data_IF_939183603290
#
_entry.id   IF_939183603290
#
_cell.length_a   1.000
_cell.length_b   1.000
_cell.length_c   1.000
_cell.angle_alpha   90.00
_cell.angle_beta   90.00
_cell.angle_gamma   90.00
#
_symmetry.space_group_name_H-M   'P 1'
#
loop_
_entity.id
_entity.type
_entity.pdbx_description
1 polymer ?
#
# COMPACT_ATOMS: atom_id res chain seq x y z
N UNK A 1 -46.29 -32.96 -8.71
CA UNK A 1 -45.87 -31.93 -9.13
C UNK A 1 -46.17 -30.67 -8.12
N UNK A 2 -46.94 -29.85 -7.80
CA UNK A 2 -47.13 -28.85 -7.22
C UNK A 2 -46.65 -29.25 -5.31
N UNK A 3 -46.49 -30.33 -4.20
CA UNK A 3 -45.78 -30.54 -3.10
C UNK A 3 -44.11 -30.16 -3.55
N UNK A 4 -43.50 -30.73 -4.61
CA UNK A 4 -42.40 -31.22 -4.85
C UNK A 4 -41.82 -29.53 -5.14
N UNK A 5 -42.51 -28.41 -5.81
CA UNK A 5 -42.03 -26.81 -6.13
C UNK A 5 -42.29 -26.60 -4.72
N UNK A 6 -43.01 -26.83 -4.08
CA UNK A 6 -43.58 -26.36 -2.42
C UNK A 6 -42.48 -26.51 -1.48
N UNK A 7 -41.58 -27.52 -1.43
CA UNK A 7 -40.52 -28.17 -0.76
C UNK A 7 -39.20 -27.42 -1.50
N UNK A 8 -39.05 -27.18 -2.54
CA UNK A 8 -37.84 -26.91 -3.20
C UNK A 8 -37.57 -25.23 -2.79
N UNK A 9 -39.37 -24.38 -2.62
CA UNK A 9 -38.86 -22.95 -2.61
C UNK A 9 -38.69 -23.12 -0.72
N UNK A 10 -39.52 -23.70 -0.04
CA UNK A 10 -39.10 -24.02 1.10
C UNK A 10 -37.42 -24.27 1.47
N UNK A 11 -36.80 -24.98 1.14
CA UNK A 11 -35.43 -25.54 1.30
C UNK A 11 -34.62 -24.41 0.52
N UNK A 12 -34.71 -23.43 -0.30
CA UNK A 12 -34.25 -21.96 -0.94
C UNK A 12 -34.52 -21.07 0.38
N UNK A 13 -35.60 -20.81 0.93
CA UNK A 13 -35.87 -19.75 1.29
C UNK A 13 -35.00 -20.15 3.10
N UNK A 14 -34.69 -21.68 3.53
CA UNK A 14 -34.13 -21.66 4.84
C UNK A 14 -32.56 -21.67 4.78
N UNK A 15 -32.13 -21.66 3.28
CA UNK A 15 -30.58 -21.40 2.87
C UNK A 15 -30.36 -20.27 2.67
N UNK A 16 -31.33 -19.12 2.56
CA UNK A 16 -31.02 -17.58 2.71
C UNK A 16 -31.47 -16.89 4.29
N UNK A 17 -32.07 -17.47 4.73
CA UNK A 17 -31.89 -17.64 6.31
C UNK A 17 -31.02 -17.71 6.51
N UNK A 18 -30.18 -18.67 6.71
CA UNK A 18 -29.43 -19.17 7.37
C UNK A 18 -27.86 -18.24 7.00
N UNK A 19 -28.06 -17.88 5.85
CA UNK A 19 -26.91 -17.06 5.15
C UNK A 19 -26.73 -15.84 6.12
N UNK A 20 -28.39 -15.18 5.73
CA UNK A 20 -28.44 -14.48 6.38
C UNK A 20 -27.98 -14.01 8.27
N UNK A 21 -28.29 -14.79 8.97
CA UNK A 21 -27.73 -15.65 9.71
C UNK A 21 -26.28 -15.25 10.27
N UNK A 22 -25.63 -16.30 9.37
CA UNK A 22 -24.19 -16.19 9.71
C UNK A 22 -23.50 -14.66 9.34
N UNK A 23 -24.50 -13.89 8.23
CA UNK A 23 -23.42 -12.56 8.23
C UNK A 23 -23.79 -11.62 9.04
N UNK A 24 -25.14 -11.83 10.04
CA UNK A 24 -25.14 -11.05 11.16
C UNK A 24 -24.49 -11.24 12.58
N UNK A 25 -23.88 -12.61 13.04
CA UNK A 25 -23.52 -12.93 13.40
C UNK A 25 -21.67 -12.41 13.38
N UNK A 26 -21.53 -12.44 11.86
CA UNK A 26 -20.16 -11.93 11.88
C UNK A 26 -19.76 -10.87 11.91
N UNK A 27 -20.99 -9.69 11.59
CA UNK A 27 -20.69 -8.35 11.82
C UNK A 27 -21.02 -7.86 13.12
N UNK A 28 -21.41 -8.92 14.15
CA UNK A 28 -21.57 -8.75 15.44
C UNK A 28 -20.37 -9.30 16.01
N UNK A 29 -19.95 -10.00 15.69
CA UNK A 29 -17.98 -10.55 16.11
C UNK A 29 -17.53 -9.19 15.99
N UNK A 30 -17.59 -8.56 14.65
CA UNK A 30 -16.87 -7.21 14.32
C UNK A 30 -16.53 -6.18 14.80
N UNK A 31 -18.28 -5.53 15.75
CA UNK A 31 -18.83 -4.59 16.43
C UNK A 31 -18.35 -4.67 17.60
N UNK A 32 -18.22 -6.19 18.22
CA UNK A 32 -17.77 -6.38 19.53
C UNK A 32 -16.15 -6.42 19.64
N UNK A 33 -15.59 -6.69 18.90
CA UNK A 33 -13.93 -6.22 18.75
C UNK A 33 -13.81 -4.53 18.78
N UNK A 34 -14.46 -4.10 17.93
CA UNK A 34 -14.44 -2.53 17.20
C UNK A 34 -14.79 -1.81 19.06
N UNK A 35 -15.81 -1.90 20.08
CA UNK A 35 -16.29 -2.02 21.27
C UNK A 35 -15.14 -2.16 21.87
N UNK A 36 -14.59 -3.16 22.11
CA UNK A 36 -13.84 -3.68 23.08
C UNK A 36 -12.39 -2.88 23.01
N UNK A 37 -11.71 -2.34 21.66
CA UNK A 37 -11.21 -1.98 21.17
C UNK A 37 -11.25 -0.23 21.33
N UNK A 38 -12.20 0.20 21.11
CA UNK A 38 -12.54 1.93 22.03
C UNK A 38 -12.52 1.60 23.13
N UNK A 39 -13.32 0.94 24.02
CA UNK A 39 -13.42 1.10 25.51
C UNK A 39 -11.63 1.02 26.18
N UNK A 40 -10.24 -0.01 25.31
CA UNK A 40 -9.46 0.02 25.77
C UNK A 40 -8.60 1.50 25.39
N UNK A 41 -9.07 1.87 24.26
CA UNK A 41 -8.26 3.51 23.61
C UNK A 41 -8.68 4.49 24.86
N UNK A 42 -9.90 4.61 25.48
CA UNK A 42 -10.41 5.50 25.82
C UNK A 42 -9.43 5.50 27.74
N UNK A 43 -9.41 4.38 28.17
CA UNK A 43 -8.69 3.74 29.34
C UNK A 43 -7.55 4.35 29.17
N UNK A 44 -6.65 3.90 27.93
CA UNK A 44 -5.39 4.78 27.36
C UNK A 44 -5.17 5.99 27.44
N UNK A 45 -6.34 6.52 26.85
CA UNK A 45 -6.05 8.33 26.74
C UNK A 45 -6.05 8.63 28.25
N UNK A 46 -7.21 7.99 28.97
CA UNK A 46 -7.47 8.17 30.90
C UNK A 46 -6.04 8.34 31.51
N UNK A 47 -4.83 7.18 30.94
CA UNK A 47 -4.03 7.03 31.52
C UNK A 47 -2.80 8.16 31.14
N UNK A 48 -2.74 8.21 29.92
CA UNK A 48 -1.93 9.32 29.52
C UNK A 48 -2.45 10.90 30.11
N UNK A 49 -3.43 11.13 30.42
CA UNK A 49 -4.17 12.67 30.97
C UNK A 49 -3.93 12.81 32.23
N UNK A 50 -3.35 11.46 33.41
CA UNK A 50 -2.93 11.34 34.25
C UNK A 50 -1.53 11.42 34.61
N UNK A 51 -1.24 10.96 34.23
CA UNK A 51 0.40 10.99 33.79
C UNK A 51 1.14 12.00 33.86
N UNK A 52 2.14 12.73 34.52
CA UNK A 52 2.96 13.43 34.62
C UNK A 52 3.88 13.60 33.48
N UNK A 53 4.69 12.80 33.11
CA UNK A 53 5.38 12.53 32.09
C UNK A 53 5.01 11.73 30.85
N UNK A 54 5.35 12.51 29.53
CA UNK A 54 4.69 11.29 28.72
C UNK A 54 5.13 10.25 27.86
N UNK A 55 4.69 8.97 28.30
CA UNK A 55 5.40 7.67 28.09
C UNK A 55 5.10 7.82 26.99
N UNK A 56 6.81 7.74 26.16
CA UNK A 56 6.11 8.00 24.38
C UNK A 56 5.83 6.25 23.87
N UNK A 57 5.96 5.26 24.65
CA UNK A 57 5.07 4.50 24.73
C UNK A 57 3.79 4.12 24.70
N UNK A 58 3.19 4.41 25.58
CA UNK A 58 1.57 4.82 25.63
C UNK A 58 1.15 5.74 24.54
N UNK A 59 2.10 6.80 24.09
CA UNK A 59 1.50 7.44 22.71
C UNK A 59 1.57 6.61 21.54
N UNK A 60 2.67 5.81 21.17
CA UNK A 60 2.82 4.56 20.26
C UNK A 60 1.44 3.72 20.86
N UNK A 61 1.29 3.20 21.40
CA UNK A 61 0.16 2.21 21.83
C UNK A 61 -1.18 2.60 21.52
N UNK A 62 -1.58 4.07 21.77
CA UNK A 62 -2.78 4.45 21.74
C UNK A 62 -3.02 4.94 20.15
N UNK A 63 -1.98 5.17 19.11
CA UNK A 63 -1.93 5.40 17.59
C UNK A 63 -2.38 3.81 16.84
N UNK A 64 -1.45 2.39 17.61
CA UNK A 64 -1.86 1.49 16.95
C UNK A 64 -3.14 1.05 16.97
N UNK A 65 -3.87 1.38 18.42
CA UNK A 65 -5.41 1.18 18.97
C UNK A 65 -6.03 1.97 17.74
N UNK A 66 -5.93 3.39 17.62
CA UNK A 66 -6.42 4.24 16.71
C UNK A 66 -6.69 3.34 15.33
N UNK A 67 -5.46 2.80 14.49
CA UNK A 67 -5.03 2.35 13.18
C UNK A 67 -6.17 1.12 12.95
N UNK A 68 -5.87 0.62 14.16
CA UNK A 68 -6.36 -1.24 14.55
C UNK A 68 -7.66 -0.66 13.88
N UNK A 69 -8.47 0.18 15.14
CA UNK A 69 -10.18 0.74 14.90
C UNK A 69 -10.32 0.89 13.57
N UNK A 70 -9.75 2.09 12.98
CA UNK A 70 -10.25 2.64 11.52
C UNK A 70 -9.94 0.93 10.73
N UNK A 71 -8.96 0.26 10.69
CA UNK A 71 -8.78 -0.62 9.87
C UNK A 71 -10.17 -1.86 10.00
N UNK A 72 -11.19 -2.41 11.16
CA UNK A 72 -11.96 -2.87 11.42
C UNK A 72 -13.00 -2.03 11.49
N UNK A 73 -13.54 -0.83 11.15
CA UNK A 73 -14.48 -0.09 11.23
C UNK A 73 -14.56 -0.44 9.16
N UNK A 74 -13.50 -0.07 8.88
CA UNK A 74 -13.08 -0.37 7.24
C UNK A 74 -13.70 -1.59 6.94
N UNK A 75 -13.36 -2.71 7.28
CA UNK A 75 -13.77 -3.92 7.45
C UNK A 75 -15.32 -4.58 7.72
N UNK A 76 -15.80 -3.51 8.88
CA UNK A 76 -16.99 -3.84 8.96
C UNK A 76 -17.86 -2.93 7.69
N UNK A 77 -17.75 -1.98 6.82
CA UNK A 77 -18.26 -1.01 5.85
C UNK A 77 -18.27 -2.21 4.77
N UNK A 78 -17.19 -2.51 4.24
CA UNK A 78 -16.59 -3.70 3.40
C UNK A 78 -17.95 -4.54 3.43
N UNK A 79 -17.98 -5.06 4.66
CA UNK A 79 -18.52 -6.77 4.58
C UNK A 79 -20.31 -6.39 4.58
N UNK A 80 -20.81 -5.12 4.73
CA UNK A 80 -21.70 -4.56 4.69
C UNK A 80 -22.28 -3.68 3.31
N UNK A 81 -21.61 -3.84 2.53
CA UNK A 81 -21.80 -3.04 1.44
C UNK A 81 -23.01 -4.39 0.26
N UNK A 82 -24.00 -3.82 -0.12
CA UNK A 82 -24.49 -4.91 -1.39
C UNK A 82 -24.02 -4.63 -2.09
N UNK A 83 -24.13 -5.98 -3.23
CA UNK A 83 -23.51 -6.04 -4.75
C UNK A 83 -22.90 -5.07 -5.37
N UNK A 84 -24.49 -4.34 -5.69
CA UNK A 84 -24.44 -3.01 -6.34
C UNK A 84 -23.49 -2.02 -6.43
N UNK A 85 -23.65 -1.54 -4.50
CA UNK A 85 -22.36 -0.52 -3.98
C UNK A 85 -21.12 -1.14 -3.96
N UNK A 86 -20.66 -2.56 -3.86
CA UNK A 86 -19.55 -3.14 -4.42
C UNK A 86 -19.03 -2.70 -5.91
N UNK A 87 -19.62 -3.16 -6.50
CA UNK A 87 -19.63 -2.97 -7.91
C UNK A 87 -19.59 -1.52 -8.33
N UNK A 88 -20.29 -0.88 -8.05
CA UNK A 88 -19.84 0.80 -8.33
C UNK A 88 -18.68 1.54 -7.71
N UNK A 89 -18.12 0.75 -6.56
CA UNK A 89 -16.95 1.09 -6.18
C UNK A 89 -15.94 0.69 -6.93
N UNK A 90 -15.86 -0.41 -7.23
CA UNK A 90 -15.08 -0.89 -8.23
C UNK A 90 -14.84 -0.29 -9.82
N UNK A 91 -15.97 0.03 -9.83
CA UNK A 91 -16.11 0.63 -11.54
C UNK A 91 -15.48 2.67 -11.08
N UNK A 92 -15.89 3.00 -10.29
CA UNK A 92 -15.00 4.00 -9.91
C UNK A 92 -13.72 3.75 -9.85
N UNK A 93 -13.12 3.14 -9.10
CA UNK A 93 -12.02 2.59 -8.83
C UNK A 93 -10.88 2.57 -10.51
N UNK A 94 -12.09 1.54 -11.27
CA UNK A 94 -10.99 1.66 -12.63
C UNK A 94 -11.26 2.72 -13.37
N UNK A 95 -12.32 3.97 -13.06
CA UNK A 95 -12.07 5.00 -14.02
C UNK A 95 -10.49 5.65 -13.46
N UNK A 96 -10.79 5.56 -12.40
CA UNK A 96 -9.60 6.46 -11.85
C UNK A 96 -7.93 5.77 -12.43
N UNK A 97 -8.03 5.00 -12.44
CA UNK A 97 -6.88 3.72 -12.46
C UNK A 97 -6.84 4.10 -14.79
N UNK A 98 -7.63 4.08 -15.04
CA UNK A 98 -7.78 4.17 -16.21
C UNK A 98 -7.33 5.65 -16.81
N UNK A 99 -7.89 6.72 -15.76
CA UNK A 99 -7.26 7.88 -16.07
C UNK A 99 -5.64 8.58 -15.75
N UNK A 100 -5.26 7.66 -15.38
CA UNK A 100 -3.88 8.24 -15.57
C UNK A 100 -3.08 7.10 -16.35
N UNK A 101 -2.80 8.59 -17.11
CA UNK A 101 -1.43 8.45 -18.22
C UNK A 101 -0.34 8.58 -17.72
N UNK A 102 0.61 7.60 -18.16
CA UNK A 102 1.62 7.87 -18.26
C UNK A 102 2.38 9.01 -19.16
N UNK A 103 3.24 9.30 -18.49
CA UNK A 103 3.56 10.64 -18.88
C UNK A 103 5.12 10.74 -18.74
N UNK A 104 6.03 11.21 -19.72
CA UNK A 104 7.49 11.10 -19.80
C UNK A 104 8.38 12.02 -18.52
N UNK A 105 9.40 11.61 -18.07
CA UNK A 105 9.75 12.25 -17.13
C UNK A 105 10.35 13.65 -17.31
N UNK A 106 9.78 14.55 -17.61
CA UNK A 106 10.36 15.81 -17.79
C UNK A 106 9.79 16.53 -16.52
N UNK A 107 10.94 17.61 -16.21
CA UNK A 107 10.72 18.69 -15.20
C UNK A 107 9.46 18.76 -14.35
N UNK A 108 8.26 19.08 -15.42
CA UNK A 108 6.79 19.46 -15.16
C UNK A 108 6.11 18.28 -14.95
N UNK A 109 6.47 17.38 -15.30
CA UNK A 109 5.49 16.04 -14.67
C UNK A 109 6.28 15.50 -13.86
N UNK A 110 6.72 15.42 -13.01
CA UNK A 110 7.47 14.77 -12.16
C UNK A 110 6.66 15.11 -10.90
N UNK A 111 6.07 15.85 -10.72
CA UNK A 111 4.66 15.94 -9.73
C UNK A 111 3.55 14.91 -9.63
N UNK A 112 3.19 15.15 -10.87
CA UNK A 112 1.95 14.65 -11.27
C UNK A 112 2.46 12.31 -11.82
N UNK A 113 3.52 12.65 -11.98
CA UNK A 113 4.03 11.13 -11.93
C UNK A 113 4.39 10.81 -10.16
N UNK A 114 4.50 11.13 -9.76
CA UNK A 114 4.95 10.91 -8.39
C UNK A 114 3.46 10.87 -7.48
N UNK A 115 2.52 11.65 -7.88
CA UNK A 115 1.34 11.97 -6.98
C UNK A 115 0.75 10.52 -7.83
N UNK A 116 0.72 10.09 -8.85
CA UNK A 116 -0.19 9.52 -10.07
C UNK A 116 0.10 7.58 -9.43
N UNK A 117 1.22 7.43 -9.16
CA UNK A 117 2.55 6.20 -8.29
C UNK A 117 1.91 6.38 -7.08
N UNK A 118 1.78 7.25 -5.77
CA UNK A 118 1.44 7.19 -4.88
C UNK A 118 -0.08 6.78 -4.98
N UNK A 119 -0.66 7.20 -5.60
CA UNK A 119 -2.61 6.83 -5.44
C UNK A 119 -2.57 5.32 -6.33
N UNK A 120 -1.29 4.84 -7.11
CA UNK A 120 -2.00 3.66 -7.01
C UNK A 120 -1.08 2.53 -6.20
N UNK A 121 -0.02 2.96 -5.44
CA UNK A 121 0.26 2.52 -4.30
C UNK A 121 -0.66 2.59 -2.99
N UNK A 122 -1.42 3.30 -2.90
CA UNK A 122 -2.86 3.38 -1.86
C UNK A 122 -3.94 2.27 -2.36
N UNK A 123 -4.56 2.25 -3.91
CA UNK A 123 -5.03 1.58 -4.19
C UNK A 123 -4.67 0.23 -3.93
N UNK A 124 -3.48 -0.25 -4.67
CA UNK A 124 -2.92 -1.14 -4.61
C UNK A 124 -2.83 -2.36 -2.86
N UNK A 125 -2.55 -1.26 -1.94
CA UNK A 125 -2.39 -1.96 -0.17
C UNK A 125 -3.68 -2.12 0.10
N UNK A 126 -4.48 -1.08 -0.68
CA UNK A 126 -6.26 -1.33 -0.09
C UNK A 126 -6.94 -2.53 -0.88
N UNK A 127 -6.34 -2.57 -2.31
CA UNK A 127 -7.32 -4.12 -2.57
C UNK A 127 -6.52 -5.19 -2.08
N UNK A 128 -5.12 -5.44 -2.06
CA UNK A 128 -4.45 -6.38 -0.93
C UNK A 128 -5.20 -6.76 0.02
N UNK A 129 -5.04 -5.88 1.01
CA UNK A 129 -5.94 -5.96 2.35
C UNK A 129 -7.70 -6.83 2.25
N UNK A 130 -8.20 -6.04 1.13
CA UNK A 130 -9.66 -6.47 1.02
C UNK A 130 -9.84 -7.76 0.51
N UNK A 131 -8.71 -8.16 -0.32
CA UNK A 131 -8.71 -9.69 -1.00
C UNK A 131 -8.52 -10.45 0.22
N UNK A 132 -7.30 -10.19 1.00
CA UNK A 132 -7.32 -11.17 1.65
C UNK A 132 -8.41 -11.37 3.19
N UNK A 133 -8.70 -10.41 3.30
CA UNK A 133 -10.24 -9.97 4.60
C UNK A 133 -11.51 -10.89 4.29
N UNK A 134 -11.93 -10.38 2.34
CA UNK A 134 -13.05 -10.92 1.93
C UNK A 134 -13.20 -12.61 1.97
N UNK A 135 -14.51 -13.11 2.20
CA UNK A 135 -14.78 -14.36 2.19
C UNK A 135 -15.59 -14.38 0.61
N UNK A 136 -15.86 -13.51 0.16
CA UNK A 136 -16.48 -13.46 -1.40
C UNK A 136 -15.52 -13.77 -2.57
N UNK A 137 -15.79 -14.88 -2.92
CA UNK A 137 -14.81 -15.78 -4.25
C UNK A 137 -15.07 -14.88 -5.16
N UNK A 138 -16.08 -13.88 -5.72
CA UNK A 138 -16.30 -12.93 -6.82
C UNK A 138 -15.73 -11.57 -6.57
N UNK A 139 -16.08 -11.29 -5.46
CA UNK A 139 -15.23 -9.97 -4.77
C UNK A 139 -13.24 -10.07 -5.03
N UNK A 140 -13.17 -11.44 -4.52
CA UNK A 140 -11.78 -11.94 -4.29
C UNK A 140 -11.43 -11.40 -5.90
N UNK A 141 -11.71 -12.13 -6.64
CA UNK A 141 -11.16 -12.65 -8.55
C UNK A 141 -11.69 -10.87 -8.76
N UNK A 142 -12.41 -10.20 -8.50
CA UNK A 142 -12.50 -8.91 -9.12
C UNK A 142 -11.58 -7.77 -7.96
N UNK A 143 -11.11 -7.67 -7.31
CA UNK A 143 -10.05 -7.02 -6.68
C UNK A 143 -8.90 -7.77 -7.41
N UNK A 144 -8.68 -9.06 -7.76
CA UNK A 144 -7.23 -9.40 -8.32
C UNK A 144 -6.92 -8.71 -9.45
N UNK A 145 -7.98 -8.91 -10.25
CA UNK A 145 -7.72 -7.93 -11.62
C UNK A 145 -7.37 -6.46 -11.37
N UNK A 146 -8.35 -6.00 -10.57
CA UNK A 146 -7.90 -4.40 -10.52
C UNK A 146 -6.48 -4.28 -9.63
N UNK A 147 -5.62 -5.21 -9.20
CA UNK A 147 -4.49 -4.83 -8.55
C UNK A 147 -3.45 -5.34 -9.73
N UNK A 148 -3.85 -6.35 -10.62
CA UNK A 148 -2.96 -6.69 -12.13
C UNK A 148 -3.31 -5.29 -12.97
N UNK A 149 -4.47 -4.90 -13.11
CA UNK A 149 -4.39 -3.13 -13.74
C UNK A 149 -2.93 -2.21 -13.12
N UNK A 150 -3.43 -1.90 -11.61
CA UNK A 150 -2.38 -0.74 -11.11
C UNK A 150 -0.98 -1.01 -11.36
N UNK A 151 -0.68 -2.77 -11.31
CA UNK A 151 0.61 -3.00 -12.08
C UNK A 151 1.01 -2.65 -13.07
N UNK A 152 0.50 -2.80 -13.80
CA UNK A 152 0.52 -2.42 -15.37
C UNK A 152 0.46 -1.22 -15.53
N UNK A 153 -0.28 -0.24 -14.72
CA UNK A 153 -0.40 0.91 -14.92
C UNK A 153 1.05 1.81 -14.57
N UNK A 154 1.44 1.01 -13.30
CA UNK A 154 2.77 1.31 -12.52
C UNK A 154 4.42 1.25 -13.66
N UNK A 155 4.30 0.05 -14.22
CA UNK A 155 4.78 -0.53 -14.79
C UNK A 155 5.46 0.22 -16.01
N UNK A 156 3.78 0.64 -16.35
CA UNK A 156 3.81 2.11 -17.68
C UNK A 156 4.54 3.00 -17.50
N UNK A 157 4.33 3.65 -16.66
CA UNK A 157 4.76 4.67 -15.55
C UNK A 157 6.84 4.48 -15.44
N UNK A 158 6.77 3.44 -15.02
CA UNK A 158 8.25 3.09 -14.97
C UNK A 158 8.92 3.20 -15.75
N UNK A 159 8.53 2.48 -17.53
CA UNK A 159 8.85 2.40 -18.81
C UNK A 159 9.24 3.93 -19.11
N UNK A 160 8.23 4.86 -19.04
CA UNK A 160 8.49 6.12 -19.45
C UNK A 160 9.46 6.99 -19.23
N UNK A 161 9.71 6.84 -17.43
CA UNK A 161 10.73 7.36 -17.06
C UNK A 161 12.19 6.60 -17.27
N UNK A 162 12.05 5.81 -17.58
CA UNK A 162 13.44 4.61 -17.85
C UNK A 162 14.03 5.27 -19.68
N UNK A 163 12.82 5.57 -20.50
CA UNK A 163 12.68 5.31 -21.97
C UNK A 163 13.41 6.80 -21.48
N UNK A 164 13.02 8.21 -21.42
CA UNK A 164 13.21 9.33 -20.55
C UNK A 164 14.57 9.64 -20.64
N UNK A 165 15.39 8.92 -19.43
CA UNK A 165 16.54 8.40 -19.14
C UNK A 165 17.72 8.33 -20.16
N UNK A 166 17.29 7.61 -21.00
CA UNK A 166 17.83 6.89 -21.91
C UNK A 166 18.10 8.00 -23.20
N UNK A 167 17.25 8.56 -23.64
CA UNK A 167 17.07 9.45 -24.25
C UNK A 167 17.89 11.04 -23.83
N UNK A 168 17.97 11.04 -22.45
CA UNK A 168 18.32 12.19 -22.20
C UNK A 168 20.05 11.62 -21.67
N UNK A 169 20.70 10.87 -21.33
CA UNK A 169 21.87 10.34 -21.43
C UNK A 169 22.44 10.28 -22.91
N UNK A 170 21.77 10.06 -23.63
CA UNK A 170 22.00 10.13 -25.51
C UNK A 170 22.06 11.73 -26.09
N UNK A 171 21.26 12.49 -25.49
CA UNK A 171 21.95 13.95 -25.55
C UNK A 171 23.11 14.21 -25.15
N UNK A 172 23.52 13.74 -24.10
CA UNK A 172 24.52 14.46 -23.04
C UNK A 172 25.67 14.05 -23.50
N UNK A 173 25.87 12.84 -24.44
CA UNK A 173 26.70 12.09 -25.08
C UNK A 173 27.07 12.83 -26.41
N UNK A 174 25.91 12.98 -27.37
CA UNK A 174 25.92 13.44 -28.19
C UNK A 174 26.74 14.93 -28.58
N UNK A 175 26.12 15.85 -27.26
CA UNK A 175 26.58 16.99 -27.32
C UNK A 175 27.80 17.03 -26.42
N UNK A 176 28.67 15.97 -26.14
CA UNK A 176 30.29 15.18 -25.77
C UNK A 176 31.03 15.54 -27.07
N UNK A 177 30.33 14.63 -27.69
CA UNK A 177 30.94 14.37 -29.06
C UNK A 177 31.14 15.34 -30.61
N UNK A 178 29.85 16.17 -29.91
CA UNK A 178 29.93 17.39 -30.30
C UNK A 178 31.01 18.57 -30.28
N UNK A 179 31.58 18.83 -29.02
CA UNK A 179 32.21 19.95 -28.23
C UNK A 179 33.96 18.80 -28.84
N UNK A 180 33.92 17.79 -28.90
CA UNK A 180 35.00 17.40 -29.42
C UNK A 180 35.60 17.48 -31.04
N UNK A 181 34.71 18.18 -31.86
CA UNK A 181 35.11 18.26 -33.33
C UNK A 181 35.15 19.83 -33.13
N UNK A 182 34.69 20.38 -32.24
CA UNK A 182 35.61 21.96 -32.75
C UNK A 182 36.49 23.02 -31.56
N UNK A 183 37.65 22.19 -31.11
CA UNK A 183 38.53 22.38 -30.09
C UNK A 183 39.97 22.80 -31.54
N UNK A 184 39.84 22.45 -32.46
CA UNK A 184 40.98 23.17 -33.25
C UNK A 184 40.40 24.07 -34.57
N UNK A 185 40.36 25.46 -33.94
CA UNK A 185 40.24 26.70 -34.95
C UNK A 185 40.35 27.86 -33.92
N UNK A 186 41.83 28.31 -33.67
CA UNK A 186 41.53 29.94 -33.02
C UNK A 186 40.87 30.95 -34.01
N UNK A 187 40.61 32.07 -33.00
CA UNK A 187 40.68 33.62 -33.49
C UNK A 187 38.94 33.98 -33.57
N UNK A 188 38.94 35.07 -33.02
CA UNK A 188 38.25 36.35 -33.25
C UNK A 188 36.60 36.34 -32.70
N UNK A 189 36.36 37.61 -31.91
CA UNK A 189 35.29 38.58 -31.32
C UNK A 189 34.52 39.20 -32.48
N UNK A 190 33.59 40.45 -32.36
CA UNK A 190 32.12 40.15 -31.52
C UNK A 190 31.64 40.08 -32.34
N UNK A 191 29.78 40.18 -32.04
CA UNK A 191 28.72 41.33 -32.61
C UNK A 191 27.33 40.44 -32.80
N UNK A 192 26.51 41.01 -32.08
CA UNK A 192 24.72 41.00 -32.14
C UNK A 192 24.04 39.67 -31.93
N UNK A 193 23.17 40.11 -30.94
CA UNK A 193 21.57 39.26 -31.24
C UNK A 193 20.85 39.63 -32.16
N UNK A 194 19.57 38.87 -32.37
CA UNK A 194 18.23 38.92 -32.63
C UNK A 194 17.59 37.66 -31.53
N UNK A 195 16.47 39.01 -30.83
CA UNK A 195 15.15 38.14 -30.83
C UNK A 195 14.12 37.98 -31.40
N UNK A 196 13.63 36.13 -31.18
CA UNK A 196 12.71 35.91 -31.72
C UNK A 196 11.93 34.30 -31.35
N UNK A 197 10.99 33.97 -30.45
CA UNK A 197 10.29 33.26 -30.39
C UNK A 197 9.10 34.21 -30.02
N UNK A 198 7.63 33.82 -30.94
CA UNK A 198 6.76 33.99 -31.05
C UNK A 198 5.77 32.55 -30.53
N UNK A 199 4.64 32.67 -29.08
CA UNK A 199 3.62 31.84 -29.42
C UNK A 199 3.70 30.77 -30.29
N UNK A 200 2.98 29.49 -28.86
CA UNK A 200 1.93 28.82 -29.46
C UNK A 200 0.92 28.46 -27.76
N UNK A 201 -0.15 28.45 -28.49
CA UNK A 201 -1.46 28.63 -27.50
C UNK A 201 -1.66 27.54 -26.88
N UNK A 202 -2.08 27.94 -25.45
CA UNK A 202 -2.97 27.28 -24.55
C UNK A 202 -4.29 26.73 -25.59
N UNK A 203 -4.80 25.97 -25.16
CA UNK A 203 -5.98 24.92 -25.03
C UNK A 203 -6.52 24.36 -24.18
N UNK A 204 -6.68 25.17 -22.84
CA UNK A 204 -7.34 25.08 -22.07
C UNK A 204 -8.29 24.02 -21.65
N UNK A 205 -8.57 22.86 -22.09
CA UNK A 205 -9.93 21.95 -21.73
C UNK A 205 -10.26 22.11 -20.05
N UNK A 206 -11.13 23.07 -19.65
CA UNK A 206 -11.64 23.13 -18.29
C UNK A 206 -12.36 22.08 -17.77
N UNK A 207 -13.04 21.28 -18.66
CA UNK A 207 -13.81 20.11 -18.65
C UNK A 207 -13.42 19.25 -17.66
N UNK A 208 -12.24 18.49 -18.26
CA UNK A 208 -11.65 16.85 -17.83
C UNK A 208 -11.22 17.28 -16.97
N UNK A 209 -10.77 18.50 -16.15
CA UNK A 209 -10.50 18.63 -14.98
C UNK A 209 -11.63 18.26 -13.48
N UNK A 210 -12.86 18.84 -13.80
CA UNK A 210 -14.06 18.86 -13.25
C UNK A 210 -14.28 17.61 -12.29
N UNK A 211 -14.18 16.82 -13.41
CA UNK A 211 -14.79 15.44 -12.99
C UNK A 211 -13.87 14.15 -12.29
N UNK A 212 -12.47 14.74 -12.28
CA UNK A 212 -10.83 14.09 -11.56
C UNK A 212 -11.14 15.08 -9.86
N UNK A 213 -11.77 15.80 -9.83
CA UNK A 213 -11.81 16.64 -8.97
C UNK A 213 -12.99 15.90 -7.58
N UNK A 214 -13.88 15.32 -8.07
CA UNK A 214 -15.03 15.00 -7.49
C UNK A 214 -15.17 13.76 -7.23
N UNK A 215 -13.96 12.90 -8.08
CA UNK A 215 -13.53 11.77 -7.69
C UNK A 215 -12.49 11.15 -6.64
N UNK A 216 -11.52 12.10 -6.63
CA UNK A 216 -10.50 12.06 -5.45
C UNK A 216 -11.02 12.79 -4.34
N UNK A 217 -12.15 13.61 -3.96
CA UNK A 217 -12.59 14.22 -3.16
C UNK A 217 -13.58 13.00 -2.13
N UNK A 218 -13.96 12.11 -2.86
CA UNK A 218 -14.58 11.07 -2.56
C UNK A 218 -13.27 10.18 -1.29
N UNK A 219 -12.39 9.58 -1.80
CA UNK A 219 -11.31 8.78 -1.06
C UNK A 219 -10.55 9.79 0.16
N UNK A 220 -10.73 11.24 -0.18
CA UNK A 220 -10.33 12.17 1.28
C UNK A 220 -11.59 12.71 1.69
N UNK A 221 -12.72 12.43 1.88
CA UNK A 221 -13.62 12.55 2.74
C UNK A 221 -14.48 11.95 3.77
N UNK A 222 -13.89 10.80 2.67
CA UNK A 222 -13.83 9.12 4.10
C UNK A 222 -12.80 9.19 5.20
N UNK A 223 -11.76 10.27 5.10
CA UNK A 223 -11.05 10.30 6.25
C UNK A 223 -11.22 11.83 6.74
N UNK A 224 -11.98 12.71 6.74
CA UNK A 224 -12.48 14.02 7.00
C UNK A 224 -13.26 13.79 8.15
N UNK A 225 -14.28 12.84 8.08
CA UNK A 225 -15.35 12.60 8.96
C UNK A 225 -15.56 12.24 9.80
N UNK A 226 -14.11 11.30 10.23
CA UNK A 226 -13.64 10.82 11.60
C UNK A 226 -12.95 11.83 12.78
N UNK A 227 -12.04 13.47 11.69
CA UNK A 227 -11.91 14.15 13.00
C UNK A 227 -12.76 15.11 13.57
N UNK A 228 -13.96 15.61 12.72
CA UNK A 228 -15.42 16.04 13.07
C UNK A 228 -16.21 15.94 14.12
N UNK A 229 -16.29 14.46 14.20
CA UNK A 229 -16.81 14.18 15.70
C UNK A 229 -16.07 14.01 16.96
N UNK A 230 -14.49 14.73 17.14
CA UNK A 230 -14.05 14.82 18.23
C UNK A 230 -14.25 16.25 19.19
N UNK A 231 -14.85 17.16 18.59
CA UNK A 231 -14.50 18.70 19.52
C UNK A 231 -15.78 19.06 19.44
N UNK A 232 -16.58 18.37 19.79
CA UNK A 232 -17.98 18.53 20.60
C UNK A 232 -18.77 17.76 22.18
N UNK A 233 -17.72 17.77 23.09
CA UNK A 233 -18.28 17.55 24.47
C UNK A 233 -17.17 18.46 25.25
N UNK A 234 -18.17 19.46 25.71
CA UNK A 234 -17.57 20.25 26.47
C UNK A 234 -18.85 19.87 27.41
N UNK A 235 -17.79 19.45 28.68
CA UNK A 235 -18.96 18.88 29.92
C UNK A 235 -18.03 19.53 31.16
N UNK A 236 -19.05 20.52 32.30
CA UNK A 236 -17.99 21.43 33.40
C UNK A 236 -17.48 20.07 34.66
N UNK A 237 -16.83 20.96 35.08
CA UNK A 237 -16.40 20.65 36.12
C UNK A 237 -16.90 20.39 37.71
N UNK A 238 -16.85 19.37 37.97
CA UNK A 238 -16.68 18.66 39.79
C UNK A 238 -15.81 17.83 40.40
N UNK A 239 -14.91 19.08 41.27
CA UNK A 239 -14.13 18.59 41.57
C UNK A 239 -13.97 16.70 42.78
N UNK A 240 -12.38 16.79 43.31
CA UNK A 240 -12.40 15.48 44.33
C UNK A 240 -10.85 15.24 44.50
N UNK A 241 -10.74 15.71 45.62
CA UNK A 241 -9.22 15.66 46.37
C UNK A 241 -8.83 14.28 46.43
N UNK A 242 -8.00 13.80 46.27
CA UNK A 242 -7.67 12.42 47.40
C UNK A 242 -5.82 12.46 46.82
N UNK A 243 -5.23 12.08 47.98
CA UNK A 243 -3.91 12.40 48.29
C UNK A 243 -3.42 11.02 47.96
N UNK A 244 -1.31 11.10 47.98
CA UNK A 244 -1.15 9.85 48.38
C UNK A 244 -0.61 8.69 46.97
N UNK A 245 0.61 8.29 46.82
CA UNK A 245 1.51 7.90 47.37
C UNK A 245 2.82 7.80 46.26
N UNK A 246 4.13 8.24 46.97
CA UNK A 246 5.57 8.40 46.22
C UNK A 246 5.70 6.64 45.66
N UNK A 247 6.34 6.11 44.78
CA UNK A 247 6.98 4.96 44.78
C UNK A 247 8.73 4.83 44.08
N UNK A 248 9.72 5.08 44.78
CA UNK A 248 10.44 5.19 44.18
C UNK A 248 11.04 3.65 43.28
N UNK A 249 11.27 4.11 41.78
CA UNK A 249 11.75 2.89 41.04
C UNK A 249 13.41 3.39 40.41
N UNK A 250 14.44 2.57 40.58
CA UNK A 250 15.81 2.71 40.26
C UNK A 250 16.31 2.41 39.16
N UNK A 251 16.79 3.51 38.36
CA UNK A 251 17.31 2.64 36.59
C UNK A 251 18.20 1.59 37.13
N UNK A 252 18.58 1.06 36.01
CA UNK A 252 19.50 0.42 35.56
C UNK A 252 19.65 0.37 33.74
N UNK A 253 20.77 1.07 33.39
CA UNK A 253 21.21 1.21 32.35
C UNK A 253 22.33 0.11 31.86
N UNK A 254 21.81 -0.40 30.25
CA UNK A 254 23.17 -1.38 30.53
C UNK A 254 23.58 -1.19 29.19
N UNK A 255 24.60 -0.43 28.69
CA UNK A 255 25.19 -0.46 27.57
C UNK A 255 25.40 -1.75 26.84
N UNK A 256 25.86 -1.72 25.20
CA UNK A 256 26.27 -2.72 24.32
C UNK A 256 26.43 -2.43 23.60
N UNK A 257 27.46 -1.69 22.55
CA UNK A 257 28.12 -0.93 21.62
C UNK A 257 28.85 -2.58 20.80
N UNK A 258 28.83 -2.79 19.98
CA UNK A 258 30.03 -3.96 19.41
C UNK A 258 29.52 -3.14 17.37
N UNK A 259 30.59 -2.29 17.29
CA UNK A 259 31.17 -2.07 15.64
C UNK A 259 31.83 -3.49 14.58
N UNK A 260 31.06 -3.96 13.94
CA UNK A 260 31.99 -4.61 13.04
C UNK A 260 32.27 -4.06 12.16
N UNK A 261 33.57 -3.61 11.27
CA UNK A 261 34.25 -2.69 10.17
C UNK A 261 33.84 -3.88 9.20
N UNK A 262 33.48 -3.32 7.88
CA UNK A 262 33.16 -4.33 6.85
C UNK A 262 33.87 -3.64 5.58
N UNK A 263 34.46 -4.10 4.91
CA UNK A 263 35.48 -3.62 3.56
C UNK A 263 34.85 -3.48 2.61
N UNK A 264 34.68 -2.64 1.94
CA UNK A 264 34.00 -2.16 0.61
C UNK A 264 35.28 -2.85 -0.80
N UNK A 265 34.83 -3.41 -1.08
CA UNK A 265 35.54 -4.05 -2.85
C UNK A 265 34.34 -3.69 -3.67
N UNK A 266 34.86 -2.17 -4.32
CA UNK A 266 34.10 -1.83 -5.36
C UNK A 266 34.49 -2.78 -6.81
N UNK A 267 33.29 -3.56 -6.72
CA UNK A 267 33.29 -4.42 -7.98
C UNK A 267 32.08 -3.48 -8.19
N UNK A 268 32.07 -3.14 -9.79
CA UNK A 268 31.10 -2.73 -10.99
C UNK A 268 29.91 -3.80 -10.59
N UNK A 269 28.77 -3.31 -10.20
CA UNK A 269 27.40 -3.90 -10.11
C UNK A 269 26.68 -3.22 -11.22
N UNK A 270 26.44 -4.25 -12.02
CA UNK A 270 25.76 -4.47 -13.25
C UNK A 270 24.70 -4.85 -12.72
N UNK A 271 23.32 -4.38 -11.68
CA UNK A 271 22.24 -4.43 -10.92
C UNK A 271 21.07 -4.93 -12.03
N UNK A 272 21.52 -6.24 -12.14
CA UNK A 272 20.33 -6.64 -13.19
C UNK A 272 18.85 -6.36 -12.33
N UNK A 273 17.95 -5.65 -13.15
CA UNK A 273 16.68 -5.31 -12.71
C UNK A 273 15.88 -6.35 -12.80
N UNK A 274 15.32 -7.33 -11.15
CA UNK A 274 14.38 -7.87 -11.15
C UNK A 274 13.11 -7.67 -11.46
N UNK A 275 12.29 -8.28 -12.13
CA UNK A 275 10.76 -7.67 -12.04
C UNK A 275 10.20 -8.65 -11.21
N UNK A 276 9.18 -7.50 -10.28
CA UNK A 276 8.79 -8.07 -9.07
C UNK A 276 8.14 -9.19 -8.97
N UNK A 277 7.21 -9.63 -9.93
CA UNK A 277 6.97 -11.49 -10.16
C UNK A 277 7.68 -12.41 -10.30
N UNK A 278 9.40 -12.01 -10.24
CA UNK A 278 10.30 -13.14 -10.07
C UNK A 278 10.93 -12.64 -8.51
N UNK A 279 10.82 -12.00 -7.86
CA UNK A 279 11.16 -11.82 -6.62
C UNK A 279 10.76 -12.92 -5.90
N UNK A 280 11.82 -13.47 -4.77
CA UNK A 280 11.46 -14.51 -3.50
C UNK A 280 10.72 -13.78 -2.84
N UNK A 281 9.07 -14.67 -2.39
CA UNK A 281 8.07 -13.80 -1.34
C UNK A 281 8.31 -14.04 -0.47
N UNK A 282 9.50 -14.26 0.33
CA UNK A 282 9.89 -14.27 1.64
C UNK A 282 10.88 -12.90 1.84
N UNK A 283 12.28 -12.93 1.15
CA UNK A 283 12.98 -11.86 1.09
C UNK A 283 12.57 -10.24 0.21
N UNK A 284 11.89 -10.30 -0.91
CA UNK A 284 11.51 -9.72 -1.71
C UNK A 284 12.87 -9.10 -2.42
N UNK A 285 14.01 -9.20 -2.36
CA UNK A 285 15.40 -9.05 -2.76
C UNK A 285 15.52 -9.66 -3.94
N UNK A 286 15.93 -11.15 -3.71
CA UNK A 286 16.31 -12.13 -4.92
C UNK A 286 15.37 -12.93 -5.81
N UNK A 287 16.05 -12.95 -7.19
CA UNK A 287 15.14 -14.27 -8.18
C UNK A 287 14.80 -15.21 -7.06
N UNK A 288 13.57 -15.54 -7.38
CA UNK A 288 13.02 -17.26 -6.70
C UNK A 288 13.89 -17.90 -8.01
N UNK A 289 13.93 -19.24 -7.57
CA UNK A 289 14.76 -20.24 -7.79
C UNK A 289 14.60 -21.91 -7.59
N UNK A 290 13.74 -21.62 -6.24
CA UNK A 290 13.86 -22.96 -5.46
C UNK A 290 12.31 -23.53 -5.61
N UNK A 291 12.10 -24.68 -5.72
CA UNK A 291 10.43 -25.21 -5.32
C UNK A 291 10.65 -26.30 -4.38
N UNK A 292 9.64 -26.29 -3.25
CA UNK A 292 9.63 -27.06 -1.84
C UNK A 292 8.73 -28.37 -2.66
N UNK A 293 9.37 -29.57 -1.95
CA UNK A 293 8.63 -31.12 -2.28
C UNK A 293 8.22 -31.58 -1.05
N UNK A 294 7.07 -31.95 -0.95
CA UNK A 294 6.02 -31.95 -1.45
C UNK A 294 4.69 -31.17 -2.10
N UNK A 295 5.12 -29.98 -1.41
CA UNK A 295 4.30 -28.97 -1.81
C UNK A 295 4.05 -27.59 -3.11
N UNK A 296 5.05 -27.99 -3.45
CA UNK A 296 5.15 -27.59 -4.69
C UNK A 296 5.27 -25.65 -4.61
N UNK A 297 5.49 -25.30 -4.00
CA UNK A 297 5.31 -24.12 -3.29
C UNK A 297 6.82 -23.19 -4.19
N UNK A 298 6.82 -22.67 -5.49
CA UNK A 298 7.92 -21.78 -5.87
C UNK A 298 7.69 -20.18 -5.67
N UNK A 299 8.85 -20.39 -4.20
CA UNK A 299 8.25 -18.65 -4.14
C UNK A 299 10.02 -18.31 -3.06
N UNK A 300 11.34 -18.90 -3.43
CA UNK A 300 12.37 -18.86 -2.60
C UNK A 300 13.65 -18.94 -3.31
N UNK A 301 14.39 -17.72 -2.59
CA UNK A 301 15.74 -17.70 -3.29
C UNK A 301 16.77 -18.26 -2.41
N UNK A 302 17.99 -18.73 -3.11
CA UNK A 302 18.83 -19.33 -2.46
C UNK A 302 19.17 -19.42 -1.12
N UNK A 303 19.50 -17.84 -0.18
CA UNK A 303 19.17 -17.37 1.04
C UNK A 303 17.62 -18.31 1.72
N UNK A 304 16.30 -17.77 1.35
CA UNK A 304 15.86 -18.50 2.06
C UNK A 304 15.68 -19.52 1.90
N UNK A 305 16.10 -20.91 0.98
CA UNK A 305 16.00 -22.29 0.68
C UNK A 305 16.66 -22.78 2.12
N UNK A 306 18.10 -22.22 3.02
CA UNK A 306 18.44 -22.53 3.46
C UNK A 306 17.86 -22.71 4.85
N UNK A 307 16.73 -21.31 5.26
CA UNK A 307 15.80 -21.40 6.42
C UNK A 307 14.67 -22.55 5.92
N UNK A 308 14.48 -22.77 4.95
CA UNK A 308 13.41 -24.26 5.17
C UNK A 308 14.23 -25.23 4.93
N UNK A 309 15.46 -25.29 4.62
CA UNK A 309 16.06 -26.97 5.04
C UNK A 309 16.34 -27.24 6.18
N UNK A 310 16.64 -25.81 7.48
CA UNK A 310 17.10 -25.96 8.37
C UNK A 310 15.61 -26.59 9.59
N UNK A 311 14.46 -26.02 8.92
CA UNK A 311 13.55 -26.02 9.46
C UNK A 311 12.67 -27.47 9.15
N UNK A 312 12.86 -27.85 8.09
CA UNK A 312 12.01 -29.09 6.70
C UNK A 312 10.59 -28.39 6.51
N UNK A 313 10.23 -27.50 6.89
CA UNK A 313 8.62 -27.20 6.41
C UNK A 313 8.83 -25.65 6.19
N UNK A 314 7.76 -25.77 4.86
CA UNK A 314 7.59 -24.89 3.51
C UNK A 314 6.95 -23.53 4.66
N UNK A 315 7.44 -22.53 4.15
CA UNK A 315 7.58 -20.94 4.98
C UNK A 315 6.01 -20.51 4.66
N UNK A 316 5.55 -21.71 3.27
CA UNK A 316 4.17 -20.90 3.41
C UNK A 316 3.06 -21.50 3.64
N UNK A 317 2.52 -22.71 3.16
CA UNK A 317 1.58 -23.72 4.07
C UNK A 317 2.02 -24.45 5.29
N UNK A 318 3.30 -24.59 5.54
CA UNK A 318 3.60 -25.30 6.59
C UNK A 318 4.09 -26.59 6.54
N UNK A 319 3.81 -27.29 5.39
CA UNK A 319 3.99 -28.65 5.26
C UNK A 319 5.44 -28.75 5.43
N UNK A 320 5.49 -30.33 5.95
CA UNK A 320 6.62 -30.73 5.91
C UNK A 320 7.50 -31.13 4.63
N UNK A 321 8.95 -30.29 4.49
CA UNK A 321 9.65 -30.31 3.41
C UNK A 321 10.66 -31.50 3.57
N UNK A 322 10.21 -32.38 2.48
CA UNK A 322 11.42 -33.34 1.76
C UNK A 322 12.68 -33.02 1.71
N UNK A 323 12.43 -32.15 -0.05
CA UNK A 323 13.75 -31.71 -0.40
C UNK A 323 12.94 -30.05 -1.21
N UNK A 324 14.47 -29.76 -1.51
CA UNK A 324 14.10 -28.55 -2.47
C UNK A 324 15.05 -28.70 -3.37
N UNK A 325 14.16 -28.19 -4.95
CA UNK A 325 14.58 -27.98 -5.96
C UNK A 325 15.23 -27.24 -6.59
N UNK A 326 15.89 -27.23 -7.49
CA UNK A 326 16.08 -25.54 -8.21
C UNK A 326 15.65 -26.09 -9.62
N UNK A 327 14.87 -24.84 -10.22
CA UNK A 327 13.96 -24.87 -11.35
C UNK A 327 15.04 -23.84 -12.20
N UNK A 328 15.90 -24.02 -13.17
CA UNK A 328 16.52 -23.66 -14.49
C UNK A 328 14.96 -23.30 -15.06
N UNK A 329 15.17 -21.66 -15.07
CA UNK A 329 13.58 -21.14 -16.63
C UNK A 329 14.51 -20.04 -17.19
#
# INVERSE_FOLDING_TARGET
MKQKKQKAYRESQEGKVSDLIKKLESNLKVNEKINSMILKLDKLKQQLTTQTQPQQNLKETIAQYEVAICNYEEERRIQNLTLEERQIILDNIRAVINSIEPLPAHNQNEKQIHKDLKNLNRIEEHFLILRTKSSDESFIVESSKIICQVVEKKNKIIMMIDKTEEDNSGVTNKLQQLKIQHDDSQAETPTMLPDEIQNFGLIKDEQSQRKSKQSLQFIGEIQQQSEKNLNQFETPTAGGDSEFSDVKLTDNSIEGKQTVEQQTNEGQFKQEYICEGEKCQICFAKRRRYVAIPCGHYIYCEVCKQLVEQKMKCLLCRQNVCQMFEVYA
#
